data_IF_378633156742
#
_entry.id   IF_378633156742
#
_cell.length_a   1.000
_cell.length_b   1.000
_cell.length_c   1.000
_cell.angle_alpha   90.00
_cell.angle_beta   90.00
_cell.angle_gamma   90.00
#
_symmetry.space_group_name_H-M   'P 1'
#
loop_
_entity.id
_entity.type
_entity.pdbx_description
1 polymer ?
#
# COMPACT_ATOMS: atom_id res chain seq x y z
N UNK A 1 5.28 -22.63 -16.17
CA UNK A 1 4.61 -21.36 -15.54
C UNK A 1 5.21 -20.15 -15.15
N UNK A 2 4.80 -19.58 -15.44
CA UNK A 2 5.65 -17.92 -15.15
C UNK A 2 5.30 -17.90 -13.58
N UNK A 3 6.63 -17.82 -13.29
CA UNK A 3 6.54 -16.93 -11.62
C UNK A 3 6.01 -15.47 -11.35
N UNK A 4 5.40 -15.69 -10.14
CA UNK A 4 4.72 -13.89 -9.92
C UNK A 4 5.88 -13.45 -9.13
N UNK A 5 5.40 -12.10 -9.43
CA UNK A 5 6.92 -11.24 -8.39
C UNK A 5 6.07 -10.69 -7.54
N UNK A 6 6.91 -10.96 -6.26
CA UNK A 6 6.19 -11.01 -5.02
C UNK A 6 7.40 -10.17 -3.88
N UNK A 7 6.63 -9.26 -2.78
CA UNK A 7 7.75 -8.56 -2.14
C UNK A 7 8.25 -9.35 -1.09
N UNK A 8 9.42 -9.10 -1.01
CA UNK A 8 10.36 -9.57 -0.19
C UNK A 8 11.09 -8.38 0.77
N UNK A 9 10.74 -9.13 2.15
CA UNK A 9 11.72 -7.45 2.99
C UNK A 9 13.20 -8.33 3.13
N UNK A 10 13.99 -7.04 2.55
CA UNK A 10 15.50 -7.03 3.19
C UNK A 10 15.86 -6.32 4.30
N UNK A 11 16.89 -6.51 4.95
CA UNK A 11 17.54 -5.93 6.11
C UNK A 11 18.64 -5.62 6.06
N UNK A 12 18.94 -4.25 5.98
CA UNK A 12 20.39 -3.32 5.85
C UNK A 12 20.47 -3.08 7.38
N UNK A 13 21.82 -2.17 7.07
CA UNK A 13 22.27 -1.56 7.90
C UNK A 13 21.46 0.00 8.16
N UNK A 14 21.67 0.62 9.81
CA UNK A 14 20.77 1.82 9.82
C UNK A 14 21.16 2.91 8.75
N UNK A 15 20.88 3.54 8.35
CA UNK A 15 21.09 4.36 7.04
C UNK A 15 21.42 3.92 5.57
N UNK A 16 21.46 2.58 5.62
CA UNK A 16 21.50 1.99 4.46
C UNK A 16 21.40 1.86 3.13
N UNK A 17 19.45 1.77 3.86
CA UNK A 17 18.18 1.87 2.69
C UNK A 17 18.52 2.07 1.69
N UNK A 18 18.66 3.68 1.20
CA UNK A 18 18.41 3.96 0.00
C UNK A 18 19.87 3.72 -0.75
N UNK A 19 21.28 3.25 -0.04
CA UNK A 19 22.22 3.06 -0.83
C UNK A 19 22.07 1.12 -1.24
N UNK A 20 21.26 0.80 -0.44
CA UNK A 20 20.84 -0.67 -0.57
C UNK A 20 19.99 -0.67 -1.76
N UNK A 21 18.80 0.12 -1.76
CA UNK A 21 17.75 0.03 -2.88
C UNK A 21 18.77 0.50 -4.50
N UNK A 22 19.36 1.49 -4.41
CA UNK A 22 20.05 1.76 -5.58
C UNK A 22 20.89 1.27 -6.28
N UNK A 23 21.22 0.03 -5.43
CA UNK A 23 22.77 -0.68 -5.51
C UNK A 23 21.89 -2.24 -6.04
N UNK A 24 20.68 -2.27 -5.81
CA UNK A 24 19.97 -3.29 -6.45
C UNK A 24 19.28 -3.33 -7.70
N UNK A 25 19.09 -2.20 -7.92
CA UNK A 25 17.99 -1.82 -9.09
C UNK A 25 19.50 -1.35 -10.00
N UNK A 26 20.44 -1.10 -10.03
CA UNK A 26 21.49 -1.17 -10.39
C UNK A 26 22.50 -1.83 -10.87
N UNK A 27 22.39 -3.14 -10.23
CA UNK A 27 23.18 -4.30 -10.14
C UNK A 27 22.38 -5.48 -11.24
N UNK A 28 20.89 -5.14 -11.18
CA UNK A 28 19.66 -5.59 -12.06
C UNK A 28 19.92 -5.49 -13.10
N UNK A 29 19.92 -3.94 -13.28
CA UNK A 29 20.41 -3.70 -14.81
C UNK A 29 21.42 -4.51 -15.16
N UNK A 30 22.45 -4.38 -14.45
CA UNK A 30 24.36 -4.60 -14.95
C UNK A 30 24.08 -6.03 -15.00
N UNK A 31 23.48 -6.68 -14.80
CA UNK A 31 22.99 -7.99 -15.15
C UNK A 31 21.70 -8.64 -15.43
N UNK A 32 21.43 -7.82 -16.05
CA UNK A 32 20.34 -7.65 -17.04
C UNK A 32 19.29 -9.08 -16.60
N UNK A 33 18.83 -8.60 -15.30
CA UNK A 33 17.84 -9.66 -14.49
C UNK A 33 16.70 -8.42 -14.28
N UNK A 34 16.33 -7.26 -14.97
CA UNK A 34 15.47 -7.01 -14.83
C UNK A 34 13.83 -7.34 -14.70
N UNK A 35 13.91 -8.59 -15.09
CA UNK A 35 12.80 -9.26 -15.43
C UNK A 35 12.59 -10.13 -14.36
N UNK A 36 13.41 -10.26 -13.25
CA UNK A 36 13.42 -11.03 -11.66
C UNK A 36 13.31 -10.05 -10.79
N UNK A 37 14.14 -8.81 -10.75
CA UNK A 37 13.95 -7.81 -10.10
C UNK A 37 13.20 -6.64 -10.71
N UNK A 38 11.76 -6.13 -10.68
CA UNK A 38 10.83 -5.55 -10.53
C UNK A 38 11.00 -3.90 -9.85
N UNK A 39 10.94 -4.32 -9.05
CA UNK A 39 10.80 -2.50 -8.17
C UNK A 39 11.10 -2.91 -6.89
N UNK A 40 12.26 -1.60 -6.19
CA UNK A 40 12.69 -1.59 -4.90
C UNK A 40 11.86 -0.21 -4.40
N UNK A 41 11.40 -0.66 -3.16
CA UNK A 41 10.48 0.30 -2.12
C UNK A 41 11.24 0.66 -0.92
N UNK A 42 10.75 1.51 -0.22
CA UNK A 42 11.55 1.77 1.27
C UNK A 42 10.27 2.54 2.00
N UNK A 43 9.23 2.01 2.53
CA UNK A 43 7.97 2.72 2.97
C UNK A 43 8.80 3.63 4.25
N UNK A 44 7.70 5.08 3.32
CA UNK A 44 7.94 6.06 4.26
C UNK A 44 6.56 6.72 4.45
N UNK A 45 6.37 6.98 5.70
CA UNK A 45 4.84 7.65 6.34
C UNK A 45 5.35 9.01 6.78
N UNK A 46 4.28 9.96 6.16
CA UNK A 46 4.22 11.03 6.13
C UNK A 46 3.40 11.39 8.08
N UNK A 47 4.21 12.21 8.66
CA UNK A 47 4.18 12.73 10.20
C UNK A 47 4.03 13.93 10.36
N UNK A 48 3.59 14.73 11.19
CA UNK A 48 3.12 15.60 11.66
C UNK A 48 3.75 15.98 12.80
N UNK A 49 4.65 17.10 12.90
CA UNK A 49 5.60 17.17 14.10
C UNK A 49 5.04 18.77 14.47
N UNK A 50 4.73 19.39 15.97
CA UNK A 50 4.72 20.25 16.31
C UNK A 50 5.43 20.83 16.75
N UNK A 51 6.14 22.04 16.32
CA UNK A 51 7.29 22.52 17.04
C UNK A 51 7.15 24.25 17.70
N UNK A 52 7.33 24.81 18.11
CA UNK A 52 7.89 26.02 18.56
C UNK A 52 7.14 27.14 17.52
N UNK A 53 7.86 26.69 16.33
CA UNK A 53 7.53 27.57 14.75
C UNK A 53 6.39 26.75 14.05
N UNK A 54 5.58 26.08 14.51
CA UNK A 54 4.14 25.56 14.55
C UNK A 54 4.21 24.41 14.24
N UNK A 55 3.28 23.71 13.10
CA UNK A 55 3.52 22.72 12.65
C UNK A 55 4.42 22.35 10.99
N UNK A 56 5.15 21.38 11.15
CA UNK A 56 5.79 20.92 10.09
C UNK A 56 5.66 19.13 9.89
N UNK A 57 5.53 18.93 8.37
CA UNK A 57 5.44 17.86 7.75
C UNK A 57 6.57 16.75 7.44
N UNK A 58 6.92 16.06 8.49
CA UNK A 58 8.25 14.95 8.33
C UNK A 58 7.92 13.85 7.43
N UNK A 59 8.76 13.69 6.89
CA UNK A 59 8.46 12.16 5.94
C UNK A 59 9.80 11.36 7.02
N UNK A 60 9.13 10.10 7.43
CA UNK A 60 9.72 8.79 8.30
C UNK A 60 9.28 7.73 7.57
N UNK A 61 10.81 7.10 7.68
CA UNK A 61 10.39 5.65 7.80
C UNK A 61 9.54 4.86 8.43
N UNK A 62 9.33 4.15 8.01
CA UNK A 62 8.49 3.07 9.28
C UNK A 62 8.86 2.06 9.82
N UNK A 63 10.00 1.70 8.75
CA UNK A 63 11.19 0.56 9.38
C UNK A 63 12.33 1.04 8.56
N UNK A 64 13.17 1.37 9.48
CA UNK A 64 14.11 1.88 9.29
C UNK A 64 15.20 0.56 9.16
N UNK A 65 15.89 0.08 8.69
CA UNK A 65 16.76 -0.44 7.99
C UNK A 65 16.28 -1.81 7.61
N UNK A 66 15.38 -1.42 6.47
CA UNK A 66 14.67 -2.73 6.00
C UNK A 66 14.21 -1.98 4.81
N UNK A 67 14.45 -2.90 3.19
CA UNK A 67 13.97 -2.38 2.05
C UNK A 67 12.99 -3.31 1.75
N UNK A 68 11.83 -2.87 0.89
CA UNK A 68 11.19 -3.78 0.42
C UNK A 68 11.28 -4.13 -1.40
N UNK A 69 11.52 -5.61 -1.93
CA UNK A 69 11.99 -6.05 -3.09
C UNK A 69 10.95 -6.45 -4.17
N UNK A 70 10.56 -6.26 -4.88
CA UNK A 70 9.68 -6.75 -5.82
C UNK A 70 10.10 -7.67 -6.93
N UNK A 71 10.30 -8.94 -6.59
CA UNK A 71 11.16 -9.98 -7.68
C UNK A 71 10.65 -11.07 -7.32
N UNK A 72 11.18 -11.84 -8.48
CA UNK A 72 10.45 -13.86 -8.70
C UNK A 72 11.94 -13.57 -8.24
N UNK A 73 11.65 -14.69 -7.02
CA UNK A 73 12.62 -15.70 -5.87
C UNK A 73 13.38 -16.84 -7.16
N UNK A 74 14.81 -16.40 -7.66
CA UNK A 74 15.42 -17.47 -7.58
C UNK A 74 16.78 -17.16 -7.00
N UNK A 75 17.74 -18.66 -6.99
CA UNK A 75 18.44 -18.30 -6.74
C UNK A 75 19.77 -17.31 -6.99
N UNK A 76 19.56 -17.18 -8.59
CA UNK A 76 20.60 -15.26 -9.17
C UNK A 76 19.86 -14.56 -8.26
N UNK A 77 18.57 -14.15 -8.45
CA UNK A 77 17.93 -13.11 -7.94
C UNK A 77 18.21 -12.53 -6.34
N UNK A 78 18.13 -13.64 -5.87
CA UNK A 78 18.77 -14.25 -4.28
C UNK A 78 20.00 -13.44 -3.89
N UNK A 79 21.19 -14.20 -4.32
CA UNK A 79 22.25 -14.01 -4.62
C UNK A 79 22.72 -12.71 -4.85
N UNK A 80 22.37 -11.54 -6.04
CA UNK A 80 22.38 -10.79 -6.21
C UNK A 80 22.00 -9.62 -5.07
N UNK A 81 20.80 -9.73 -4.34
CA UNK A 81 20.24 -9.04 -3.31
C UNK A 81 21.21 -8.99 -2.22
N UNK A 82 21.35 -10.34 -1.80
CA UNK A 82 22.21 -10.85 -0.54
C UNK A 82 23.89 -10.27 -0.28
N UNK A 83 24.27 -9.64 -1.62
CA UNK A 83 26.05 -9.70 -1.68
C UNK A 83 25.77 -7.72 -2.36
N UNK A 84 24.42 -7.33 -2.19
CA UNK A 84 24.36 -5.97 -1.95
C UNK A 84 25.26 -5.22 -0.73
N UNK A 85 25.86 -4.50 -0.87
CA UNK A 85 26.97 -3.63 0.13
C UNK A 85 25.58 -3.13 0.65
N UNK A 86 25.74 -3.06 2.31
CA UNK A 86 24.89 -2.98 3.25
C UNK A 86 23.33 -3.91 4.02
N UNK A 87 23.16 -4.50 2.69
CA UNK A 87 22.50 -5.48 2.84
C UNK A 87 22.74 -6.60 3.49
N UNK A 88 22.09 -7.08 4.99
CA UNK A 88 22.49 -8.23 6.15
C UNK A 88 21.94 -9.30 5.26
N UNK A 89 20.55 -9.35 4.54
CA UNK A 89 20.26 -10.82 4.27
C UNK A 89 18.44 -10.37 3.92
N UNK A 90 17.60 -11.87 4.18
CA UNK A 90 16.47 -11.58 3.41
C UNK A 90 15.67 -11.63 4.79
N UNK A 91 14.41 -10.73 4.73
CA UNK A 91 13.84 -11.28 6.52
C UNK A 91 12.56 -12.55 5.98
N UNK A 92 12.84 -13.80 7.04
CA UNK A 92 12.13 -14.51 6.74
C UNK A 92 12.61 -15.64 7.63
N UNK A 93 11.77 -17.24 7.40
CA UNK A 93 11.77 -18.16 8.64
C UNK A 93 12.85 -19.04 8.04
N UNK A 94 13.81 -19.65 8.91
CA UNK A 94 14.73 -20.98 8.92
C UNK A 94 15.68 -20.40 7.47
N UNK A 95 16.39 -19.46 7.69
CA UNK A 95 17.16 -18.81 6.38
C UNK A 95 16.73 -18.60 4.97
N UNK A 96 15.14 -18.84 4.74
CA UNK A 96 14.45 -18.32 3.63
C UNK A 96 14.13 -17.32 3.74
N UNK A 97 14.05 -16.13 2.08
CA UNK A 97 13.17 -15.20 2.13
C UNK A 97 12.01 -15.86 2.27
N UNK A 98 11.04 -15.01 3.00
CA UNK A 98 9.22 -15.34 2.96
C UNK A 98 8.75 -13.87 2.58
N UNK A 99 7.98 -14.20 1.27
CA UNK A 99 6.78 -13.12 0.51
C UNK A 99 6.42 -12.45 1.77
N UNK A 100 5.83 -11.55 1.48
CA UNK A 100 4.68 -10.53 2.07
C UNK A 100 3.39 -11.07 1.53
N UNK A 101 2.31 -10.93 2.71
CA UNK A 101 1.31 -11.24 2.32
C UNK A 101 0.40 -9.85 1.80
N UNK A 102 -0.77 -9.71 1.13
CA UNK A 102 -1.23 -9.24 0.32
C UNK A 102 -2.05 -8.01 1.18
N UNK A 103 -2.42 -8.63 2.56
CA UNK A 103 -2.42 -7.43 3.36
C UNK A 103 -0.89 -6.73 4.04
N UNK A 104 -0.02 -7.70 4.35
CA UNK A 104 1.17 -6.55 4.56
C UNK A 104 1.16 -5.41 3.90
N UNK A 105 1.32 -5.70 2.51
CA UNK A 105 1.37 -4.95 1.59
C UNK A 105 1.02 -3.74 0.91
N UNK A 106 -0.68 -4.09 1.71
CA UNK A 106 -1.54 -2.96 1.47
C UNK A 106 -1.16 -2.03 2.97
N UNK A 107 -1.16 -2.30 4.07
CA UNK A 107 -0.85 -2.06 4.97
C UNK A 107 0.31 -1.27 5.47
N UNK A 108 1.20 -1.49 4.20
CA UNK A 108 3.05 -0.42 4.48
C UNK A 108 2.36 0.09 3.09
N UNK A 109 1.37 0.53 2.75
CA UNK A 109 1.17 1.58 1.65
C UNK A 109 1.95 0.91 0.33
N UNK A 110 2.48 0.19 0.11
CA UNK A 110 3.14 -0.34 -1.30
C UNK A 110 2.78 -0.24 -2.35
N UNK A 111 1.73 -1.11 -2.18
CA UNK A 111 0.62 -1.22 -3.41
C UNK A 111 -0.58 -0.72 -3.16
N UNK A 112 -1.42 -0.38 -4.00
CA UNK A 112 -2.74 0.35 -3.63
C UNK A 112 -3.63 -0.75 -4.13
N UNK A 113 -4.63 -1.58 -3.01
CA UNK A 113 -5.34 -2.66 -3.85
C UNK A 113 -6.26 -1.78 -4.94
N UNK A 114 -6.81 -2.53 -6.02
CA UNK A 114 -7.97 -1.42 -6.85
C UNK A 114 -8.96 -2.26 -6.27
N UNK A 115 -9.71 -1.36 -5.19
CA UNK A 115 -10.85 -1.55 -4.51
C UNK A 115 -12.19 -1.88 -5.83
N UNK A 116 -12.70 -2.74 -6.24
CA UNK A 116 -13.41 -2.54 -7.36
C UNK A 116 -14.84 -2.52 -6.10
N UNK A 117 -15.76 -1.19 -5.99
CA UNK A 117 -17.00 -1.38 -5.66
C UNK A 117 -17.85 -1.72 -6.74
N UNK A 118 -19.01 -1.96 -6.01
CA UNK A 118 -20.03 -2.03 -7.14
C UNK A 118 -20.85 -0.65 -7.43
N UNK A 119 -20.24 0.19 -7.36
CA UNK A 119 -20.98 1.11 -7.38
C UNK A 119 -20.10 2.08 -8.10
N UNK A 120 -20.53 3.52 -8.58
CA UNK A 120 -20.25 4.68 -9.00
C UNK A 120 -20.52 5.79 -8.68
N UNK A 121 -19.81 7.01 -8.93
CA UNK A 121 -20.65 8.74 -8.92
C UNK A 121 -22.05 8.81 -9.65
N UNK A 122 -22.75 8.98 -8.84
CA UNK A 122 -24.11 9.49 -9.14
C UNK A 122 -25.10 8.20 -8.98
N UNK A 123 -24.35 7.06 -8.28
CA UNK A 123 -25.66 5.53 -8.42
C UNK A 123 -26.39 6.10 -7.07
N UNK A 124 -27.44 5.22 -6.71
CA UNK A 124 -28.20 5.22 -5.81
C UNK A 124 -27.67 4.05 -4.76
N UNK A 125 -27.34 4.19 -4.04
CA UNK A 125 -26.76 3.16 -3.07
C UNK A 125 -27.76 3.54 -1.83
N UNK A 126 -27.61 2.48 -0.61
CA UNK A 126 -28.52 1.99 0.52
C UNK A 126 -27.51 1.96 1.64
N UNK A 127 -27.24 2.64 2.69
CA UNK A 127 -26.55 2.46 4.13
C UNK A 127 -26.70 1.20 4.34
N UNK A 128 -26.15 0.24 4.88
CA UNK A 128 -26.49 -1.22 5.33
C UNK A 128 -25.84 -1.07 6.77
N UNK A 129 -25.10 -0.41 7.52
CA UNK A 129 -24.10 -0.22 8.50
C UNK A 129 -24.00 0.86 9.18
N UNK A 130 -23.68 1.17 10.45
CA UNK A 130 -24.00 2.59 11.07
C UNK A 130 -25.15 3.05 11.98
N UNK A 131 -25.06 4.08 11.85
CA UNK A 131 -26.17 5.40 12.80
C UNK A 131 -27.37 5.71 11.84
N UNK A 132 -26.85 5.79 10.16
CA UNK A 132 -27.74 5.90 9.35
C UNK A 132 -28.05 4.41 8.73
N UNK A 133 -28.07 3.50 8.57
CA UNK A 133 -28.54 2.11 8.14
C UNK A 133 -30.01 2.42 7.80
N UNK A 134 -30.42 1.98 6.99
CA UNK A 134 -31.74 1.56 5.69
C UNK A 134 -31.49 3.36 5.37
N UNK A 135 -31.48 4.06 4.99
CA UNK A 135 -31.01 5.17 4.70
C UNK A 135 -30.75 5.44 3.23
N UNK A 136 -31.53 5.81 2.00
CA UNK A 136 -31.32 6.00 0.33
C UNK A 136 -30.29 7.03 0.42
N UNK A 137 -29.30 7.28 -0.61
CA UNK A 137 -28.87 8.41 -0.68
C UNK A 137 -27.86 8.18 -2.18
N UNK A 138 -27.63 9.15 -3.13
CA UNK A 138 -26.77 8.99 -4.14
C UNK A 138 -24.95 9.62 -3.80
N UNK A 139 -24.22 8.61 -4.28
CA UNK A 139 -22.84 8.79 -4.24
C UNK A 139 -22.56 10.50 -5.10
N UNK A 140 -22.05 10.65 -4.16
CA UNK A 140 -21.47 12.25 -4.85
C UNK A 140 -20.03 12.24 -4.69
N UNK A 141 -19.26 11.54 -3.89
CA UNK A 141 -18.05 11.74 -4.34
C UNK A 141 -17.34 10.09 -3.77
N UNK A 142 -16.20 9.34 -4.29
CA UNK A 142 -16.33 8.41 -4.23
C UNK A 142 -14.03 8.29 -4.11
N UNK A 143 -13.55 7.95 -2.95
CA UNK A 143 -12.33 8.17 -2.69
C UNK A 143 -11.72 6.69 -2.43
N UNK A 144 -11.61 5.33 -3.16
CA UNK A 144 -11.21 4.18 -2.99
C UNK A 144 -10.24 4.02 -1.96
N UNK A 145 -8.91 4.75 -2.43
CA UNK A 145 -7.74 4.82 -2.15
C UNK A 145 -8.03 4.72 -0.59
N UNK A 146 -8.54 5.79 0.03
CA UNK A 146 -8.64 6.47 1.91
C UNK A 146 -9.92 5.30 2.11
N UNK A 147 -10.65 4.08 1.35
CA UNK A 147 -12.09 3.70 1.97
C UNK A 147 -13.15 4.34 2.63
N UNK A 148 -13.41 5.20 1.84
CA UNK A 148 -13.94 6.60 2.23
C UNK A 148 -15.26 6.75 0.53
N UNK A 149 -16.60 6.98 1.13
CA UNK A 149 -17.76 7.30 0.03
C UNK A 149 -18.24 8.64 0.63
N UNK A 150 -18.27 9.53 -0.09
CA UNK A 150 -19.65 10.28 0.19
C UNK A 150 -20.88 10.27 -0.45
N UNK A 151 -21.82 10.52 0.90
CA UNK A 151 -22.79 9.79 -0.20
C UNK A 151 -24.14 11.18 0.74
N UNK A 152 -24.92 11.62 -0.29
CA UNK A 152 -25.96 12.75 0.01
C UNK A 152 -27.36 11.68 0.27
N UNK A 153 -27.29 12.22 1.56
CA UNK A 153 -28.35 10.85 2.21
C UNK A 153 -30.11 12.51 2.43
N UNK A 154 -31.37 11.94 1.92
CA UNK A 154 -32.34 12.19 2.27
C UNK A 154 -32.87 12.51 3.14
N UNK A 155 -32.70 13.16 4.66
CA UNK A 155 -32.78 13.33 5.91
C UNK A 155 -34.17 14.45 6.32
N UNK A 156 -34.99 14.37 6.87
CA UNK A 156 -36.24 14.76 6.98
C UNK A 156 -36.19 16.10 5.76
N UNK A 157 -36.34 15.84 4.79
CA UNK A 157 -36.71 16.17 3.53
C UNK A 157 -35.52 17.56 3.25
N UNK A 158 -33.90 17.51 3.70
CA UNK A 158 -32.74 18.31 2.86
C UNK A 158 -31.88 16.93 2.70
N UNK A 159 -31.23 17.38 1.74
CA UNK A 159 -30.05 17.03 1.25
C UNK A 159 -28.54 17.05 2.37
N UNK A 160 -28.01 15.74 2.86
CA UNK A 160 -26.80 15.84 3.88
C UNK A 160 -25.68 15.00 2.96
N UNK A 161 -24.92 15.39 3.01
CA UNK A 161 -23.74 14.59 2.50
C UNK A 161 -23.06 14.11 4.04
N UNK A 162 -22.96 12.56 3.84
CA UNK A 162 -22.42 11.81 5.12
C UNK A 162 -20.97 11.02 4.46
N UNK A 163 -19.96 11.27 5.41
CA UNK A 163 -18.54 10.20 4.94
C UNK A 163 -18.91 8.68 5.46
N UNK A 164 -18.96 8.11 5.00
CA UNK A 164 -19.04 6.32 5.02
C UNK A 164 -17.43 5.34 4.46
N UNK A 165 -17.59 4.55 4.76
CA UNK A 165 -16.85 3.87 4.67
C UNK A 165 -17.37 2.75 3.66
N UNK A 166 -16.64 2.19 2.23
CA UNK A 166 -17.27 1.79 1.43
C UNK A 166 -17.81 0.50 1.24
N UNK A 167 -17.33 -0.46 2.26
CA UNK A 167 -18.68 -1.32 2.51
C UNK A 167 -19.45 -0.92 3.88
N UNK A 168 -20.09 -0.06 4.05
CA UNK A 168 -20.89 0.51 4.47
C UNK A 168 -22.41 1.05 3.88
N UNK A 169 -22.13 1.07 2.45
CA UNK A 169 -23.27 0.86 1.57
C UNK A 169 -23.26 0.30 0.90
N UNK A 170 -24.42 -0.12 -0.03
CA UNK A 170 -24.84 -1.29 -1.36
C UNK A 170 -25.52 -0.70 -2.09
N UNK A 171 -25.16 -0.81 -3.17
CA UNK A 171 -25.60 -0.21 -4.42
C UNK A 171 -27.13 -1.00 -4.28
N UNK A 172 -27.96 0.23 -4.73
CA UNK A 172 -29.71 -0.39 -5.53
C UNK A 172 -29.41 -1.02 -6.63
N UNK A 173 -29.85 -1.53 -7.06
CA UNK A 173 -30.54 -2.91 -8.29
C UNK A 173 -31.76 -2.39 -7.93
N UNK A 174 -32.35 -1.62 -9.75
CA UNK A 174 -33.84 -1.79 -9.99
C UNK A 174 -34.22 -3.32 -10.38
#
# INVERSE_FOLDING_TARGET
MAEEAKWYVVHTYSGYENAVAAAVMKAAENRKMTDLIREVNIPMETVTEYTDAGEKTVERKVFPGYVLVKMILTDDSWHLVHNVRGATGFVGSGGKAVPLTEQEIYDLGVERREIVVGYEIGDSVKVIDGPLSGFIGVVDELEPDKDRVRVVVSMFGRETPVDLELDQVEVIKE
#
